data_IF_043802883246
#
_entry.id   IF_043802883246
#
_cell.length_a   1.000
_cell.length_b   1.000
_cell.length_c   1.000
_cell.angle_alpha   90.00
_cell.angle_beta   90.00
_cell.angle_gamma   90.00
#
_symmetry.space_group_name_H-M   'P 1'
#
loop_
_entity.id
_entity.type
_entity.pdbx_description
1 polymer ?
#
# COMPACT_ATOMS: atom_id res chain seq x y z
N UNK A 1 -1.13 4.00 26.46
CA UNK A 1 -0.82 3.66 25.14
C UNK A 1 -2.04 2.37 24.80
N UNK A 2 -2.86 2.57 24.13
CA UNK A 2 -4.34 1.88 23.72
C UNK A 2 -3.33 0.27 22.93
N UNK A 3 -4.71 -0.59 23.23
CA UNK A 3 -4.55 -2.17 23.32
C UNK A 3 -3.99 -2.26 21.73
N UNK A 4 -5.25 -1.22 20.89
CA UNK A 4 -4.86 -1.41 18.99
C UNK A 4 -3.62 -1.21 19.02
N UNK A 5 -3.10 -0.01 19.55
CA UNK A 5 -1.52 0.54 19.42
C UNK A 5 -0.53 -0.48 19.26
N UNK A 6 -0.50 -1.14 20.68
CA UNK A 6 0.39 -2.47 20.74
C UNK A 6 0.08 -3.98 20.11
N UNK A 7 -1.14 -4.17 19.61
CA UNK A 7 -1.24 -5.16 18.56
C UNK A 7 -0.61 -4.66 17.35
N UNK A 8 -0.88 -3.41 16.54
CA UNK A 8 0.15 -2.78 15.77
C UNK A 8 1.63 -3.40 15.58
N UNK A 9 2.31 -2.81 17.06
CA UNK A 9 3.72 -2.74 17.28
C UNK A 9 3.99 -4.52 17.42
N UNK A 10 3.07 -5.09 17.85
CA UNK A 10 3.32 -6.96 17.96
C UNK A 10 3.38 -7.54 16.70
N UNK A 11 3.01 -7.01 15.65
CA UNK A 11 2.55 -7.32 14.17
C UNK A 11 3.76 -6.57 13.01
N UNK A 12 4.11 -5.82 13.61
CA UNK A 12 5.48 -5.55 13.17
C UNK A 12 5.32 -3.88 12.18
N UNK A 13 4.78 -3.25 12.62
CA UNK A 13 4.33 -1.71 12.93
C UNK A 13 5.52 -1.24 13.59
N UNK A 14 6.30 -0.50 13.03
CA UNK A 14 7.31 0.60 13.69
C UNK A 14 6.82 1.22 14.87
N UNK A 15 7.12 1.57 15.93
CA UNK A 15 6.79 2.95 16.61
C UNK A 15 6.58 4.25 15.84
N UNK A 16 7.68 4.45 14.86
CA UNK A 16 7.26 5.44 13.48
C UNK A 16 6.16 5.28 12.36
N UNK A 17 5.78 4.17 12.18
CA UNK A 17 4.90 4.09 11.34
C UNK A 17 3.32 4.17 12.21
N UNK A 18 3.32 3.78 13.59
CA UNK A 18 2.13 4.09 14.34
C UNK A 18 1.76 5.68 14.49
N UNK A 19 3.76 6.31 14.86
CA UNK A 19 3.82 7.88 15.16
C UNK A 19 3.14 8.58 13.56
N UNK A 20 3.55 8.16 12.58
CA UNK A 20 3.26 8.96 11.13
C UNK A 20 1.15 8.62 10.97
N UNK A 21 0.90 7.62 10.84
CA UNK A 21 -0.38 7.15 11.11
C UNK A 21 -1.05 8.67 12.44
N UNK A 22 -0.30 8.53 12.84
CA UNK A 22 -1.13 9.34 14.49
C UNK A 22 -0.70 10.81 14.40
N UNK A 23 0.22 11.08 13.48
CA UNK A 23 0.41 12.94 12.84
C UNK A 23 -0.83 12.70 12.19
N UNK A 24 -1.44 11.86 11.21
CA UNK A 24 -2.55 12.28 10.07
C UNK A 24 -3.89 12.11 10.85
N UNK A 25 -3.70 11.67 12.05
CA UNK A 25 -4.57 11.49 13.07
C UNK A 25 -4.92 12.82 14.08
N UNK A 26 -4.24 13.43 14.27
CA UNK A 26 -3.97 14.97 15.36
C UNK A 26 -5.30 15.78 15.56
N UNK A 27 -6.09 15.75 14.58
CA UNK A 27 -7.46 16.21 14.08
C UNK A 27 -8.86 16.30 15.14
N UNK A 28 -8.14 14.68 15.65
CA UNK A 28 -9.84 13.83 15.83
C UNK A 28 -9.54 13.05 17.43
N UNK A 29 -10.67 13.45 18.36
CA UNK A 29 -10.75 12.87 19.36
C UNK A 29 -10.72 11.93 20.03
N UNK A 30 -11.37 10.99 18.39
CA UNK A 30 -10.93 9.20 18.83
C UNK A 30 -10.47 8.90 18.18
N UNK A 31 -9.02 8.43 18.51
CA UNK A 31 -7.97 8.61 17.86
C UNK A 31 -7.63 6.61 17.88
N UNK A 32 -8.13 5.99 18.08
CA UNK A 32 -8.42 4.83 18.05
C UNK A 32 -9.14 4.12 17.22
N UNK A 33 -10.44 4.58 17.21
CA UNK A 33 -11.45 4.03 15.96
C UNK A 33 -11.53 4.40 14.52
N UNK A 34 -10.44 5.94 14.63
CA UNK A 34 -10.16 6.44 13.12
C UNK A 34 -8.73 5.64 12.86
N UNK A 35 -8.01 5.20 13.62
CA UNK A 35 -6.67 4.57 13.57
C UNK A 35 -7.29 3.39 12.73
N UNK A 36 -7.86 2.42 13.24
CA UNK A 36 -8.41 1.08 12.84
C UNK A 36 -9.04 1.44 11.37
N UNK A 37 -10.34 2.39 11.79
CA UNK A 37 -10.44 2.65 9.85
C UNK A 37 -9.56 3.21 9.10
N UNK A 38 -8.76 3.90 9.44
CA UNK A 38 -7.10 4.61 8.13
C UNK A 38 -6.98 3.47 7.86
N UNK A 39 -6.02 2.05 8.70
CA UNK A 39 -5.70 1.02 8.70
C UNK A 39 -6.16 0.32 7.37
N UNK A 40 -8.14 0.24 7.31
CA UNK A 40 -8.44 -0.43 6.91
C UNK A 40 -9.09 0.02 5.35
N UNK A 41 -9.08 1.31 5.28
CA UNK A 41 -9.02 2.21 4.46
C UNK A 41 -7.37 2.07 3.30
N UNK A 42 -6.54 1.88 4.00
CA UNK A 42 -5.09 1.91 3.59
C UNK A 42 -4.69 0.45 2.87
N UNK A 43 -5.30 -0.28 3.48
CA UNK A 43 -5.65 -1.76 2.90
C UNK A 43 -6.37 -2.19 1.69
N UNK A 44 -7.47 -1.17 2.08
CA UNK A 44 -8.35 -1.12 0.59
C UNK A 44 -7.54 -0.31 -0.22
N UNK A 45 -7.06 0.18 -0.04
CA UNK A 45 -6.53 1.35 -1.23
C UNK A 45 -5.08 0.44 -1.45
N UNK A 46 -4.38 -0.50 -0.80
CA UNK A 46 -3.32 -0.90 -1.57
C UNK A 46 -3.73 -2.17 -2.47
N UNK A 47 -5.10 -2.89 -2.68
CA UNK A 47 -5.41 -3.50 -3.65
C UNK A 47 -5.66 -2.88 -4.29
N UNK A 48 -5.91 -1.57 -4.29
CA UNK A 48 -6.16 -0.88 -5.72
C UNK A 48 -4.80 -0.76 -6.11
N UNK A 49 -3.93 -0.32 -5.75
CA UNK A 49 -2.57 -0.10 -6.10
C UNK A 49 -2.10 -1.63 -6.83
N UNK A 50 -2.31 -2.57 -6.12
CA UNK A 50 -1.81 -4.04 -6.71
C UNK A 50 -2.61 -4.43 -7.49
N UNK A 51 -4.15 -4.30 -8.02
CA UNK A 51 -4.55 -4.45 -9.49
C UNK A 51 -4.03 -3.35 -10.16
N UNK A 52 -3.70 -2.09 -9.98
CA UNK A 52 -2.73 -1.19 -10.78
C UNK A 52 -1.73 -1.69 -11.60
N UNK A 53 -0.89 -2.22 -10.86
CA UNK A 53 0.45 -2.85 -10.90
C UNK A 53 0.32 -4.19 -11.63
N UNK A 54 -0.63 -5.21 -11.52
CA UNK A 54 -0.97 -6.38 -12.25
C UNK A 54 -1.52 -5.67 -13.64
N UNK A 55 -2.30 -5.03 -13.90
CA UNK A 55 -2.50 -3.97 -14.94
C UNK A 55 -1.54 -3.55 -16.17
N UNK A 56 -0.63 -2.94 -15.40
CA UNK A 56 0.37 -2.43 -15.77
C UNK A 56 1.59 -3.41 -16.21
N UNK A 57 1.74 -4.67 -15.26
CA UNK A 57 2.53 -5.77 -16.18
C UNK A 57 1.74 -6.44 -17.20
N UNK A 58 0.60 -6.88 -16.87
CA UNK A 58 0.04 -7.57 -18.14
C UNK A 58 0.16 -6.61 -19.19
N UNK A 59 0.09 -5.52 -18.79
CA UNK A 59 0.51 -4.22 -20.49
C UNK A 59 1.76 -4.82 -20.96
N UNK A 60 3.01 -5.05 -19.93
CA UNK A 60 3.96 -5.04 -20.28
C UNK A 60 4.55 -6.54 -21.30
N UNK A 61 3.70 -7.45 -20.21
CA UNK A 61 3.86 -9.12 -21.16
C UNK A 61 3.09 -8.91 -22.29
N UNK A 62 1.95 -8.76 -22.71
CA UNK A 62 1.29 -8.40 -23.77
C UNK A 62 2.85 -7.37 -24.79
N UNK A 63 3.41 -6.73 -24.52
CA UNK A 63 4.12 -5.97 -25.63
C UNK A 63 5.29 -6.96 -25.73
N UNK A 64 5.81 -7.79 -24.77
CA UNK A 64 6.66 -9.01 -24.74
C UNK A 64 6.47 -9.62 -25.98
N UNK A 65 5.26 -10.92 -25.48
CA UNK A 65 4.80 -11.28 -26.45
C UNK A 65 4.52 -11.35 -27.93
N UNK A 66 4.20 -9.86 -28.06
CA UNK A 66 4.32 -9.45 -29.60
C UNK A 66 5.28 -9.03 -30.22
N UNK A 67 6.52 -9.60 -29.53
CA UNK A 67 8.14 -9.40 -29.95
C UNK A 67 8.19 -7.27 -30.66
N UNK A 68 7.46 -6.68 -30.09
CA UNK A 68 7.83 -5.19 -30.03
C UNK A 68 9.26 -5.37 -29.61
N UNK A 69 10.21 -5.36 -30.19
CA UNK A 69 11.76 -5.29 -29.58
C UNK A 69 12.26 -3.54 -29.60
N UNK A 70 11.75 -3.02 -30.79
CA UNK A 70 12.22 -1.45 -31.03
C UNK A 70 11.04 -0.67 -30.06
N UNK A 71 10.15 -1.26 -29.42
CA UNK A 71 9.28 -0.91 -28.93
C UNK A 71 9.10 -1.02 -26.86
N UNK A 72 10.48 -2.18 -26.61
CA UNK A 72 10.71 -2.40 -24.84
C UNK A 72 10.91 -1.25 -24.20
N UNK A 73 12.14 -0.30 -24.88
CA UNK A 73 12.48 0.75 -24.20
C UNK A 73 10.95 1.57 -23.30
N UNK A 74 10.45 1.82 -24.05
CA UNK A 74 9.35 2.64 -24.07
C UNK A 74 8.09 2.20 -23.10
N UNK A 75 7.90 0.63 -23.26
CA UNK A 75 6.65 -0.07 -22.25
C UNK A 75 7.90 0.06 -20.90
N UNK A 76 9.19 -0.48 -20.40
CA UNK A 76 9.68 0.17 -19.62
C UNK A 76 9.81 0.93 -18.48
N UNK A 77 10.20 2.67 -19.23
CA UNK A 77 9.79 3.65 -19.30
C UNK A 77 8.27 3.86 -18.36
N UNK A 78 7.16 3.58 -19.02
CA UNK A 78 5.64 3.79 -18.73
C UNK A 78 5.38 2.80 -17.52
N UNK A 79 6.19 1.69 -17.64
CA UNK A 79 6.06 0.31 -16.26
C UNK A 79 7.02 1.05 -15.13
N UNK A 80 8.44 1.93 -15.12
CA UNK A 80 8.79 2.64 -14.09
C UNK A 80 7.93 3.53 -13.57
N UNK A 81 7.39 4.70 -14.58
CA UNK A 81 6.85 5.90 -14.06
C UNK A 81 5.41 5.91 -13.47
N UNK A 82 5.06 4.14 -13.79
CA UNK A 82 3.56 4.18 -13.18
C UNK A 82 3.67 3.44 -12.02
N UNK A 83 5.31 2.51 -11.82
CA UNK A 83 5.24 1.99 -10.23
C UNK A 83 5.60 3.22 -9.32
N UNK A 84 6.75 4.17 -9.94
CA UNK A 84 6.69 5.34 -8.98
C UNK A 84 5.56 5.88 -8.58
N UNK A 85 4.69 6.19 -9.43
CA UNK A 85 3.34 7.01 -9.30
C UNK A 85 2.50 6.47 -7.78
N UNK A 86 2.35 4.72 -8.60
CA UNK A 86 1.84 3.45 -7.50
C UNK A 86 2.56 3.98 -6.09
N UNK A 87 3.84 4.05 -6.31
CA UNK A 87 4.53 3.82 -4.90
C UNK A 87 4.45 5.19 -3.96
N UNK A 88 4.26 6.15 -4.65
CA UNK A 88 4.14 7.83 -4.23
C UNK A 88 2.86 7.86 -3.51
N UNK A 89 1.77 7.41 -4.41
CA UNK A 89 0.29 7.76 -3.95
C UNK A 89 -0.09 7.01 -3.27
N UNK A 90 0.57 4.74 -2.52
CA UNK A 90 -0.20 4.24 -2.02
C UNK A 90 1.19 4.23 -0.99
N UNK A 91 1.45 4.62 0.25
CA UNK A 91 2.48 3.58 0.77
C UNK A 91 2.70 2.03 0.86
N UNK A 92 3.03 1.92 0.02
CA UNK A 92 2.95 0.32 -0.11
C UNK A 92 3.94 -0.41 0.92
N UNK A 93 4.45 -0.04 1.94
CA UNK A 93 5.08 -0.84 2.80
C UNK A 93 4.22 -0.98 3.88
N UNK A 94 3.58 0.42 4.06
CA UNK A 94 2.41 0.63 5.48
C UNK A 94 1.06 -0.40 5.17
N UNK A 95 1.02 -0.33 3.37
CA UNK A 95 -0.21 -0.86 3.46
C UNK A 95 -0.48 -2.82 3.31
N UNK A 96 1.26 -3.15 2.88
CA UNK A 96 1.29 -4.34 3.32
C UNK A 96 1.39 -4.97 4.51
N UNK A 97 1.75 -4.00 5.37
CA UNK A 97 2.09 -4.31 6.62
C UNK A 97 0.14 -4.21 7.16
N UNK A 98 -0.58 -3.41 7.16
CA UNK A 98 -1.77 -3.51 6.98
C UNK A 98 -2.56 -4.47 6.56
N UNK A 99 -2.48 -4.79 5.29
CA UNK A 99 -3.16 -5.76 5.04
C UNK A 99 -2.54 -7.57 5.78
N UNK A 100 -1.48 -7.63 6.26
CA UNK A 100 -0.89 -8.80 7.06
C UNK A 100 -1.49 -8.34 8.38
N UNK A 101 -1.72 -7.66 8.75
CA UNK A 101 -1.71 -7.31 10.33
C UNK A 101 -3.76 -7.77 10.27
N UNK A 102 -4.12 -7.30 9.27
CA UNK A 102 -6.09 -7.45 9.61
C UNK A 102 -6.15 -9.17 8.74
N UNK A 103 -5.23 -9.51 8.45
CA UNK A 103 -5.35 -10.98 7.57
C UNK A 103 -4.98 -11.81 9.08
N UNK A 104 -3.81 -11.69 9.94
CA UNK A 104 -3.76 -12.63 10.98
C UNK A 104 -3.86 -12.19 12.21
N UNK A 105 -4.91 -10.76 12.59
CA UNK A 105 -5.47 -10.25 13.46
C UNK A 105 -7.31 -10.71 13.15
N UNK A 106 -7.67 -11.07 12.00
CA UNK A 106 -8.66 -12.24 12.00
C UNK A 106 -9.70 -11.08 12.25
N UNK A 107 -9.90 -9.54 11.86
CA UNK A 107 -10.64 -8.02 12.49
C UNK A 107 -11.30 -8.03 10.92
#
# INVERSE_FOLDING_TARGET
MNDYEQRLLRNGFSAKDVGKLKAILTRDENQSDTLQSLVQELSKRFWAGIICLIILSAVFIYGLAKGHTESLISYAIVLIMGAVIVYFVIPMNLAWKAFRFTRESGC
#
